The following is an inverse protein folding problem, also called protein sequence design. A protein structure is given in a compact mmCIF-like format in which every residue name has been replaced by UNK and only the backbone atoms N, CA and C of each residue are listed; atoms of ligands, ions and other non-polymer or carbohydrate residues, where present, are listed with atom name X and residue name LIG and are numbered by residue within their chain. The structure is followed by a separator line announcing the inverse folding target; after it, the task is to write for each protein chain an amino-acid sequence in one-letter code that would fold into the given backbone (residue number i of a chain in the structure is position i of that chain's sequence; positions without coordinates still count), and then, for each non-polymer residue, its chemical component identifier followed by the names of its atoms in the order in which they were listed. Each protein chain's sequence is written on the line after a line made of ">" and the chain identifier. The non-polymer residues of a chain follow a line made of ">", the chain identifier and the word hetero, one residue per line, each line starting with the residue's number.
data_IF_191508536299
#
_entry.id   IF_191508536299
#
_cell.length_a   1.000
_cell.length_b   1.000
_cell.length_c   1.000
_cell.angle_alpha   90.00
_cell.angle_beta   90.00
_cell.angle_gamma   90.00
#
_symmetry.space_group_name_H-M   'P 1'
#
loop_
_entity.id
_entity.type
_entity.pdbx_description
1 polymer ?
#
# COMPACT_ATOMS: atom_id res chain seq x y z
N UNK A 1 12.33 33.94 -21.33
CA UNK A 1 11.40 33.27 -19.81
C UNK A 1 12.52 32.61 -18.59
N UNK A 2 12.26 33.73 -17.60
CA UNK A 2 12.57 32.92 -16.13
C UNK A 2 12.11 32.09 -15.55
N UNK A 3 12.79 31.32 -14.58
CA UNK A 3 12.16 30.13 -13.61
C UNK A 3 10.81 30.44 -13.17
N UNK A 4 10.59 32.09 -13.03
CA UNK A 4 9.69 32.17 -11.81
C UNK A 4 8.72 32.02 -13.28
N UNK A 5 8.41 32.09 -14.54
CA UNK A 5 7.20 32.03 -15.48
C UNK A 5 7.27 30.47 -15.83
N UNK A 6 8.02 29.63 -15.82
CA UNK A 6 8.27 28.07 -15.96
C UNK A 6 7.21 27.60 -14.65
N UNK A 7 7.50 28.40 -13.34
CA UNK A 7 6.72 27.66 -11.87
C UNK A 7 5.17 27.99 -12.35
N UNK A 8 4.76 29.03 -12.53
CA UNK A 8 3.65 29.40 -12.15
C UNK A 8 2.73 29.34 -13.78
N UNK A 9 3.18 28.55 -15.10
CA UNK A 9 3.02 27.67 -15.82
C UNK A 9 2.74 26.56 -15.71
N UNK A 10 3.48 25.79 -14.92
CA UNK A 10 3.48 24.21 -14.67
C UNK A 10 2.43 24.23 -13.71
N UNK A 11 1.89 25.31 -12.39
CA UNK A 11 1.23 25.41 -11.17
C UNK A 11 1.69 23.86 -11.13
N UNK A 12 0.13 22.95 -10.41
CA UNK A 12 0.33 21.49 -9.48
C UNK A 12 0.85 20.27 -10.10
N UNK A 13 1.78 19.57 -9.95
CA UNK A 13 2.23 18.70 -10.85
C UNK A 13 1.34 17.64 -9.93
N UNK A 14 1.35 17.75 -8.96
CA UNK A 14 0.28 16.52 -8.29
C UNK A 14 -0.87 16.71 -9.09
N UNK A 15 -1.53 15.58 -9.01
CA UNK A 15 -2.99 15.22 -9.68
C UNK A 15 -4.26 15.72 -8.64
N UNK A 16 -5.62 16.23 -8.78
CA UNK A 16 -6.12 16.75 -7.66
C UNK A 16 -6.98 15.54 -6.80
N UNK A 17 -7.01 15.78 -5.56
CA UNK A 17 -7.55 14.72 -4.79
C UNK A 17 -8.34 14.40 -5.04
N UNK A 18 -9.31 14.42 -6.03
CA UNK A 18 -10.87 14.95 -6.15
C UNK A 18 -11.44 14.65 -4.66
N UNK A 19 -12.80 13.51 -4.37
CA UNK A 19 -13.51 13.56 -3.29
C UNK A 19 -13.56 12.37 -2.38
N UNK A 20 -13.33 13.12 -0.92
CA UNK A 20 -12.89 12.12 0.13
C UNK A 20 -13.44 10.70 -0.15
N UNK A 21 -12.62 9.69 -0.23
CA UNK A 21 -13.18 8.48 -0.29
C UNK A 21 -14.07 8.02 1.44
N UNK A 22 -14.82 7.03 1.53
CA UNK A 22 -15.75 6.17 2.48
C UNK A 22 -14.43 5.98 3.09
N UNK A 23 -14.57 5.20 4.82
CA UNK A 23 -13.71 4.69 5.35
C UNK A 23 -13.62 3.15 4.95
N UNK A 24 -12.99 3.02 4.66
CA UNK A 24 -12.83 1.69 4.45
C UNK A 24 -12.71 0.65 5.85
N UNK A 25 -12.24 0.93 6.58
CA UNK A 25 -11.58 0.26 7.82
C UNK A 25 -12.27 1.57 9.07
N UNK A 26 -12.77 1.26 10.44
CA UNK A 26 -12.60 2.08 11.88
C UNK A 26 -11.35 2.46 11.71
N UNK A 27 -10.82 3.85 12.17
CA UNK A 27 -9.31 4.23 12.26
C UNK A 27 -8.63 2.93 13.04
N UNK A 28 -8.17 1.63 12.53
CA UNK A 28 -7.49 0.54 13.54
C UNK A 28 -6.92 1.30 15.00
N UNK A 29 -6.34 2.76 14.47
CA UNK A 29 -4.91 3.20 15.61
C UNK A 29 -5.87 4.65 16.42
N UNK A 30 -7.31 4.95 16.04
CA UNK A 30 -7.51 5.78 16.07
C UNK A 30 -6.60 7.29 15.90
N UNK A 31 -5.88 6.79 14.79
CA UNK A 31 -4.76 8.39 14.18
C UNK A 31 -5.61 8.08 13.19
N UNK A 32 -6.33 9.45 12.93
CA UNK A 32 -6.79 9.64 11.64
C UNK A 32 -5.80 10.63 10.82
N UNK A 33 -5.58 10.64 9.78
CA UNK A 33 -4.66 11.73 8.70
C UNK A 33 -2.95 11.51 9.29
N UNK A 34 -2.72 10.21 9.57
CA UNK A 34 -1.03 9.70 9.37
C UNK A 34 -1.06 8.82 10.05
N UNK A 35 -0.22 8.17 8.47
CA UNK A 35 -0.39 6.45 8.18
C UNK A 35 0.91 5.84 8.09
N UNK A 36 1.95 5.89 8.52
CA UNK A 36 3.27 5.43 8.34
C UNK A 36 3.20 3.70 7.75
N UNK A 37 3.94 3.53 6.90
CA UNK A 37 3.59 2.18 6.24
C UNK A 37 5.11 1.27 5.98
N UNK A 38 4.75 0.41 6.50
CA UNK A 38 5.63 -0.56 5.73
C UNK A 38 5.43 -1.61 4.77
N UNK A 39 5.95 -1.46 3.58
CA UNK A 39 5.85 -2.18 2.41
C UNK A 39 6.48 -3.57 2.44
N UNK A 40 5.74 -4.56 2.17
CA UNK A 40 6.32 -6.15 2.05
C UNK A 40 6.46 -7.11 0.85
N UNK A 41 7.13 -7.27 0.14
CA UNK A 41 7.23 -8.02 -0.63
C UNK A 41 7.22 -9.63 -0.38
N UNK A 42 6.14 -10.25 -0.21
CA UNK A 42 6.05 -11.40 -0.15
C UNK A 42 6.22 -12.47 -1.26
N UNK A 43 6.87 -12.33 -2.39
CA UNK A 43 7.16 -12.94 -3.44
C UNK A 43 6.62 -12.40 -4.91
N UNK A 44 6.36 -11.03 -4.68
CA UNK A 44 5.91 -10.14 -6.27
C UNK A 44 6.48 -10.29 -7.45
N UNK A 45 6.02 -10.05 -8.39
CA UNK A 45 7.14 -9.65 -10.01
C UNK A 45 7.64 -8.55 -10.09
N UNK A 46 7.65 -7.38 -8.84
CA UNK A 46 7.95 -5.91 -9.11
C UNK A 46 6.82 -5.13 -9.73
N UNK A 47 5.55 -5.68 -10.27
CA UNK A 47 4.78 -4.65 -11.01
C UNK A 47 4.06 -3.86 -10.03
N UNK A 48 3.61 -4.29 -8.55
CA UNK A 48 2.61 -3.33 -7.73
C UNK A 48 3.77 -2.80 -7.21
N UNK A 49 4.90 -2.93 -6.87
CA UNK A 49 5.83 -1.40 -6.62
C UNK A 49 6.47 -0.61 -7.07
N UNK A 50 5.79 -1.09 -8.41
CA UNK A 50 6.29 0.44 -9.62
C UNK A 50 4.96 1.03 -9.62
N UNK A 51 3.68 0.58 -9.44
CA UNK A 51 2.95 1.16 -9.05
C UNK A 51 2.65 2.18 -7.55
N UNK A 52 3.23 1.01 -6.59
CA UNK A 52 3.33 1.81 -5.24
C UNK A 52 4.42 2.97 -5.10
N UNK A 53 5.22 2.67 -5.98
CA UNK A 53 6.70 3.96 -6.36
C UNK A 53 5.89 5.01 -6.82
N UNK A 54 5.36 4.88 -7.94
CA UNK A 54 4.07 5.95 -8.56
C UNK A 54 3.38 6.49 -7.84
N UNK A 55 2.63 6.14 -6.83
CA UNK A 55 1.29 6.41 -5.73
C UNK A 55 2.33 7.75 -5.06
N UNK A 56 3.29 7.22 -4.66
CA UNK A 56 4.34 7.97 -4.06
C UNK A 56 5.03 9.09 -4.78
N UNK A 57 5.01 8.92 -5.69
CA UNK A 57 5.69 9.87 -6.82
C UNK A 57 5.16 11.55 -6.60
N UNK A 58 5.58 12.50 -7.73
CA UNK A 58 4.69 14.06 -7.38
C UNK A 58 4.07 13.94 -8.36
N UNK A 59 3.53 13.26 -8.97
CA UNK A 59 2.41 13.12 -9.30
C UNK A 59 0.68 12.47 -8.88
N UNK A 60 0.80 11.84 -8.22
CA UNK A 60 0.27 11.30 -7.38
C UNK A 60 0.15 11.81 -5.83
N UNK A 61 1.43 11.56 -5.55
CA UNK A 61 2.06 12.29 -4.31
C UNK A 61 0.41 11.99 -2.95
N UNK A 62 0.73 10.92 -2.40
CA UNK A 62 -0.08 9.97 -1.53
C UNK A 62 0.64 10.33 -0.12
N UNK A 63 1.87 11.13 -0.37
CA UNK A 63 2.00 12.02 1.24
C UNK A 63 1.15 12.81 1.80
N UNK A 64 0.93 13.87 0.69
CA UNK A 64 -0.01 15.01 0.88
C UNK A 64 -1.67 14.28 2.11
N UNK A 65 -1.29 13.09 1.88
CA UNK A 65 -3.12 12.34 2.73
C UNK A 65 -2.38 11.98 3.99
N UNK A 66 -1.67 12.10 4.20
CA UNK A 66 -0.84 11.29 5.45
C UNK A 66 -0.14 9.81 5.33
N UNK A 67 -0.38 9.65 4.01
CA UNK A 67 -0.01 8.11 4.04
C UNK A 67 2.17 8.16 3.65
N UNK A 68 2.26 7.49 4.73
CA UNK A 68 4.43 7.51 4.35
C UNK A 68 5.17 6.41 4.25
N UNK A 69 5.99 6.08 3.66
CA UNK A 69 6.67 4.77 3.65
C UNK A 69 7.70 4.90 4.84
N UNK A 70 7.38 4.08 5.74
CA UNK A 70 8.90 4.19 6.21
C UNK A 70 9.72 2.38 6.47
N UNK A 71 11.39 2.41 6.91
CA UNK A 71 11.42 1.29 6.61
C UNK A 71 11.38 0.14 7.71
N UNK A 72 11.11 0.01 8.64
CA UNK A 72 10.82 -0.33 9.93
C UNK A 72 9.52 -0.35 10.09
N UNK A 73 9.32 -2.00 10.72
CA UNK A 73 8.10 -2.61 10.86
C UNK A 73 7.54 -1.77 12.22
N UNK A 74 8.43 -1.42 12.89
CA UNK A 74 8.49 -0.95 14.37
C UNK A 74 7.84 0.43 14.73
N UNK A 75 8.09 0.86 13.37
CA UNK A 75 7.60 2.34 13.08
C UNK A 75 6.37 2.63 12.44
N UNK A 76 5.39 1.46 11.89
CA UNK A 76 4.58 1.35 10.98
C UNK A 76 3.56 1.14 11.57
N UNK A 77 2.62 1.97 11.23
CA UNK A 77 0.87 1.99 11.82
C UNK A 77 0.14 0.89 10.82
N UNK A 78 0.50 0.42 9.12
CA UNK A 78 0.25 -0.33 8.74
C UNK A 78 1.49 -1.27 7.89
N UNK A 79 0.92 -2.80 7.51
CA UNK A 79 1.35 -3.33 6.53
C UNK A 79 1.31 -2.94 5.01
N UNK A 80 2.00 -2.95 4.01
CA UNK A 80 1.49 -2.74 2.17
C UNK A 80 1.84 -4.37 2.07
N UNK A 81 1.23 -4.83 1.81
CA UNK A 81 1.82 -6.47 1.42
C UNK A 81 1.35 -6.69 0.26
N UNK A 82 2.46 -6.67 -0.76
CA UNK A 82 2.28 -7.30 -2.39
C UNK A 82 2.98 -8.99 -2.81
N UNK A 83 1.94 -9.28 -3.53
CA UNK A 83 2.44 -10.89 -4.04
C UNK A 83 1.95 -12.21 -3.74
N UNK A 84 2.43 -12.97 -3.85
CA UNK A 84 1.64 -14.46 -3.61
C UNK A 84 2.86 -14.40 -2.66
N UNK A 85 2.42 -15.39 -1.13
CA UNK A 85 3.19 -15.68 0.31
C UNK A 85 3.84 -16.83 -0.32
N UNK A 86 4.96 -16.38 -0.97
CA UNK A 86 6.07 -17.75 -0.77
C UNK A 86 6.41 -18.54 0.63
N UNK A 87 6.73 -20.00 -0.11
CA UNK A 87 6.82 -20.42 1.21
C UNK A 87 7.87 -20.13 2.38
N UNK A 88 9.30 -19.27 1.33
CA UNK A 88 10.15 -18.76 2.16
C UNK A 88 10.00 -17.14 2.55
N UNK A 89 8.81 -16.53 2.14
CA UNK A 89 8.28 -15.25 2.86
C UNK A 89 7.09 -15.44 3.77
N UNK A 90 6.60 -16.89 4.25
CA UNK A 90 5.30 -17.01 5.01
C UNK A 90 5.97 -17.03 6.33
N UNK A 91 6.92 -17.24 6.87
CA UNK A 91 7.71 -16.98 8.26
C UNK A 91 8.30 -15.13 8.03
N UNK A 92 9.07 -14.91 7.56
CA UNK A 92 9.55 -13.35 7.44
C UNK A 92 7.87 -12.61 7.88
N UNK A 93 6.89 -12.96 6.56
CA UNK A 93 6.00 -12.10 6.55
C UNK A 93 5.03 -11.93 8.31
N UNK A 94 5.06 -12.69 8.60
CA UNK A 94 4.59 -13.61 10.24
C UNK A 94 5.48 -12.69 11.28
N UNK A 95 6.79 -12.96 10.86
CA UNK A 95 7.59 -11.83 11.83
C UNK A 95 7.34 -10.79 11.96
N UNK A 96 7.33 -9.95 10.61
CA UNK A 96 7.24 -8.76 10.20
C UNK A 96 5.76 -7.92 10.81
N UNK A 97 4.10 -8.73 10.66
CA UNK A 97 3.05 -8.29 11.21
C UNK A 97 3.87 -8.49 12.89
N UNK A 98 4.26 -9.72 13.30
CA UNK A 98 4.19 -9.63 15.08
C UNK A 98 5.49 -8.12 15.76
N UNK A 99 6.34 -7.34 14.81
CA UNK A 99 7.01 -6.63 15.13
C UNK A 99 6.78 -5.47 15.03
N UNK A 100 5.26 -5.19 14.16
CA UNK A 100 4.68 -4.12 13.88
C UNK A 100 3.64 -3.69 15.41
N UNK A 101 4.10 -2.92 15.69
CA UNK A 101 2.83 -2.56 17.10
C UNK A 101 1.44 -2.76 16.92
N UNK A 102 1.00 -3.15 18.03
CA UNK A 102 -0.86 -2.47 17.93
C UNK A 102 -1.00 -1.20 18.51
N UNK A 103 -1.76 -0.61 17.66
CA UNK A 103 -2.85 -0.60 16.77
C UNK A 103 -2.21 -0.53 15.21
N UNK A 104 -2.74 -1.88 14.54
CA UNK A 104 -2.50 -1.96 13.23
C UNK A 104 -3.09 -2.16 11.82
N UNK A 105 -3.07 -2.02 10.83
CA UNK A 105 -3.67 -1.73 9.89
C UNK A 105 -2.75 -3.35 8.52
N UNK A 106 -3.52 -4.22 7.81
CA UNK A 106 -2.73 -4.80 6.73
C UNK A 106 -3.54 -4.92 5.63
N UNK A 107 -2.95 -4.49 4.88
CA UNK A 107 -3.32 -3.87 3.66
C UNK A 107 -2.78 -5.19 2.33
N UNK A 108 -3.27 -5.95 1.62
CA UNK A 108 -2.87 -6.44 0.78
C UNK A 108 -3.61 -5.87 -0.18
N UNK A 109 -2.30 -5.84 -1.36
CA UNK A 109 -2.12 -4.96 -2.69
C UNK A 109 -1.99 -5.84 -4.10
N UNK A 110 -2.57 -6.16 -5.04
CA UNK A 110 -2.59 -6.98 -6.31
C UNK A 110 -3.61 -8.16 -6.05
N UNK A 111 -3.61 -8.69 -7.39
CA UNK A 111 -4.34 -10.05 -7.44
C UNK A 111 -3.68 -11.27 -6.79
N UNK A 112 -2.40 -11.04 -7.00
CA UNK A 112 -1.53 -12.57 -6.63
C UNK A 112 -1.82 -11.89 -4.75
N UNK A 113 -1.75 -11.04 -4.56
CA UNK A 113 -2.06 -10.95 -2.73
C UNK A 113 -3.64 -11.10 -2.39
N UNK A 114 -4.20 -10.86 -3.24
CA UNK A 114 -5.69 -11.59 -3.09
C UNK A 114 -6.12 -12.81 -2.87
N UNK A 115 -5.70 -13.31 -3.96
CA UNK A 115 -5.99 -14.60 -4.09
C UNK A 115 -5.07 -15.74 -5.60
N UNK A 116 -3.78 -15.31 -4.59
CA UNK A 116 -2.59 -15.24 -5.82
C UNK A 116 -2.60 -15.54 -7.16
N UNK A 117 -3.67 -15.20 -7.93
CA UNK A 117 -3.50 -14.76 -9.11
C UNK A 117 -3.23 -15.75 -10.12
N UNK A 118 -2.35 -15.14 -11.40
CA UNK A 118 -1.78 -16.74 -12.12
C UNK A 118 -0.90 -18.11 -11.53
N UNK A 119 -0.75 -17.75 -10.00
CA UNK A 119 0.03 -18.57 -9.33
C UNK A 119 -0.56 -19.52 -8.34
N UNK A 120 -2.19 -19.43 -8.73
CA UNK A 120 -2.75 -20.16 -7.60
C UNK A 120 -2.30 -21.71 -7.41
N UNK A 121 -1.67 -22.35 -8.69
CA UNK A 121 -1.18 -24.36 -8.75
C UNK A 121 0.26 -23.97 -8.34
N UNK A 122 0.99 -22.87 -8.03
CA UNK A 122 2.29 -22.76 -8.16
C UNK A 122 2.85 -23.70 -6.90
N UNK A 123 4.02 -24.70 -7.20
CA UNK A 123 4.21 -25.57 -5.54
C UNK A 123 4.94 -24.62 -4.87
N UNK A 124 5.56 -23.15 -5.33
CA UNK A 124 6.22 -22.75 -4.27
C UNK A 124 5.29 -21.86 -3.12
N UNK A 125 4.23 -21.57 -3.71
CA UNK A 125 3.22 -20.84 -3.09
C UNK A 125 3.09 -21.70 -1.97
N UNK A 126 2.64 -20.67 -0.53
CA UNK A 126 1.94 -21.32 0.51
C UNK A 126 -0.10 -20.81 0.34
N UNK A 127 0.37 -19.48 0.08
CA UNK A 127 -1.43 -18.96 -0.19
C UNK A 127 -1.31 -17.33 -0.58
N UNK A 128 -2.30 -16.86 -0.71
CA UNK A 128 -2.90 -15.41 -0.51
C UNK A 128 -2.40 -14.85 0.20
N UNK A 129 -2.25 -13.60 0.44
CA UNK A 129 -1.84 -12.47 2.29
C UNK A 129 -2.76 -13.05 2.97
N UNK A 130 -4.03 -13.15 2.66
CA UNK A 130 -5.25 -13.58 3.46
C UNK A 130 -5.39 -14.86 4.53
N UNK A 131 -4.53 -16.01 3.55
CA UNK A 131 -4.36 -17.02 3.80
C UNK A 131 -3.35 -17.02 5.23
N UNK A 132 -2.62 -16.10 5.10
CA UNK A 132 -1.07 -16.46 6.24
C UNK A 132 -1.27 -15.36 7.17
N UNK A 133 -1.55 -14.10 7.23
CA UNK A 133 -2.10 -12.95 7.75
C UNK A 133 -3.61 -12.59 7.71
N UNK A 134 -4.18 -12.05 8.99
CA UNK A 134 -5.26 -11.11 9.29
C UNK A 134 -5.10 -10.13 7.45
N UNK A 135 -5.95 -9.67 6.96
CA UNK A 135 -5.99 -8.39 5.97
C UNK A 135 -7.40 -7.17 6.38
N UNK A 136 -6.79 -6.35 6.23
CA UNK A 136 -7.86 -5.12 6.94
C UNK A 136 -8.59 -4.90 5.65
N UNK A 137 -7.76 -4.60 4.52
CA UNK A 137 -7.73 -4.25 3.39
C UNK A 137 -7.21 -4.57 1.84
N UNK A 138 -8.07 -5.15 0.92
CA UNK A 138 -7.83 -5.34 -0.61
C UNK A 138 -7.88 -3.94 -1.41
N UNK A 139 -6.31 -4.62 -2.71
CA UNK A 139 -6.25 -3.64 -3.42
C UNK A 139 -6.35 -4.32 -4.87
N UNK A 140 -7.64 -4.56 -5.19
CA UNK A 140 -7.55 -5.94 -6.53
C UNK A 140 -6.87 -4.64 -7.64
N UNK A 141 -6.37 -5.75 -8.45
CA UNK A 141 -5.41 -4.94 -9.67
C UNK A 141 -4.14 -5.95 -10.20
N UNK A 142 -3.71 -5.75 -10.90
CA UNK A 142 -2.51 -6.86 -11.77
C UNK A 142 -1.51 -5.92 -12.49
N UNK A 143 -0.79 -5.31 -12.25
CA UNK A 143 -1.14 -4.46 -11.04
C UNK A 143 -2.12 -3.14 -10.75
N UNK A 144 -2.36 -2.95 -9.69
CA UNK A 144 -3.56 -1.74 -9.42
C UNK A 144 -2.54 -0.75 -9.86
N UNK A 145 -3.51 0.46 -10.22
CA UNK A 145 -3.03 1.84 -10.85
C UNK A 145 -2.90 2.80 -9.52
N UNK A 146 -1.71 3.67 -9.48
CA UNK A 146 -1.36 4.98 -8.68
C UNK A 146 -2.42 5.15 -8.02
N UNK A 147 -3.51 5.36 -8.91
CA UNK A 147 -4.60 6.24 -7.89
C UNK A 147 -5.70 4.91 -7.08
N UNK A 148 -5.71 4.02 -7.53
CA UNK A 148 -6.42 2.84 -6.95
C UNK A 148 -5.67 2.67 -5.43
N UNK A 149 -4.26 3.04 -5.61
CA UNK A 149 -3.84 2.08 -4.38
C UNK A 149 -3.86 3.99 -3.50
N UNK A 150 -3.54 5.21 -4.35
CA UNK A 150 -4.19 6.21 -3.41
C UNK A 150 -5.39 6.06 -2.54
N UNK A 151 -6.26 5.79 -3.40
CA UNK A 151 -7.56 5.99 -3.09
C UNK A 151 -7.67 5.01 -1.62
N UNK A 152 -7.08 3.91 -1.58
CA UNK A 152 -7.12 2.72 -0.70
C UNK A 152 -6.44 3.62 0.27
N UNK A 153 -5.34 4.06 0.19
CA UNK A 153 -4.62 4.73 1.07
C UNK A 153 -5.58 5.73 2.13
N UNK A 154 -6.15 6.55 1.48
CA UNK A 154 -6.50 7.27 1.62
C UNK A 154 -8.20 7.34 2.76
N UNK A 155 -8.99 5.86 1.85
CA UNK A 155 -9.91 5.33 2.69
C UNK A 155 -9.64 4.62 4.32
N UNK A 156 -8.28 4.35 4.55
CA UNK A 156 -7.59 4.37 5.64
C UNK A 156 -7.23 5.53 6.31
N UNK A 157 -6.80 6.89 6.09
CA UNK A 157 -6.44 7.79 6.59
C UNK A 157 -7.11 9.00 6.67
N UNK A 158 -8.49 8.70 5.85
CA UNK A 158 -9.38 9.70 6.19
C UNK A 158 -9.33 10.58 5.50
N UNK A 159 -8.21 10.80 4.20
CA UNK A 159 -8.52 12.54 3.87
C UNK A 159 -8.34 12.19 2.23
#
# INVERSE_FOLDING_TARGET
>A
MGWIGRILRLRRVAESAGERPAPAVAPPTGIAGSLHIRHVDAGSCNGCEVEISGAFGPVYDAERFGARLVASPRHADALLVTGVVTRNMAQPLRNTLAATPQPRVVIACGDCALNRGVFADAYAVVGAVGDVVPVDVEIPGCPPSPDQVVAALRSVTGR
#
